data_IF_428086512667
#
_entry.id   IF_428086512667
#
_cell.length_a   1.000
_cell.length_b   1.000
_cell.length_c   1.000
_cell.angle_alpha   90.00
_cell.angle_beta   90.00
_cell.angle_gamma   90.00
#
_symmetry.space_group_name_H-M   'P 1'
#
loop_
_entity.id
_entity.type
_entity.pdbx_description
1 polymer ?
#
# COMPACT_ATOMS: atom_id res chain seq x y z
N UNK A 1 1.54 -0.35 4.74
CA UNK A 1 1.45 0.26 3.27
C UNK A 1 0.11 1.41 3.23
N UNK A 2 -1.15 0.54 2.68
CA UNK A 2 -2.19 1.61 2.27
C UNK A 2 -2.36 3.05 2.84
N UNK A 3 -2.44 3.04 4.49
CA UNK A 3 -2.54 3.87 5.52
C UNK A 3 -1.28 4.62 5.29
N UNK A 4 -0.66 4.38 5.08
CA UNK A 4 1.34 4.66 5.39
C UNK A 4 1.23 5.82 4.35
N UNK A 5 0.99 5.37 2.93
CA UNK A 5 1.36 5.89 1.48
C UNK A 5 0.33 6.95 1.59
N UNK A 6 -1.27 6.54 1.54
CA UNK A 6 -2.10 7.36 1.39
C UNK A 6 -2.36 8.73 1.85
N UNK A 7 -2.34 8.70 3.26
CA UNK A 7 -2.37 9.57 4.55
C UNK A 7 -1.13 10.61 4.45
N UNK A 8 0.11 9.88 4.02
CA UNK A 8 1.62 10.45 3.72
C UNK A 8 1.06 11.70 2.80
N UNK A 9 1.31 10.65 1.55
CA UNK A 9 0.89 12.36 0.32
C UNK A 9 -0.68 12.86 0.37
N UNK A 10 -1.56 12.71 0.54
CA UNK A 10 -2.84 13.03 1.15
C UNK A 10 -2.32 14.49 1.84
N UNK A 11 -1.53 14.45 3.17
CA UNK A 11 -1.27 15.54 3.88
C UNK A 11 -0.45 16.49 3.50
N UNK A 12 0.70 15.68 2.40
CA UNK A 12 1.31 17.17 2.06
C UNK A 12 0.48 17.40 0.33
N UNK A 13 0.05 16.54 -0.59
CA UNK A 13 -0.64 17.53 -1.09
C UNK A 13 -2.45 16.32 -1.86
N UNK A 14 -3.16 16.34 -1.32
CA UNK A 14 -4.37 15.56 -1.68
C UNK A 14 -4.50 15.25 -2.80
N UNK A 15 -4.39 16.39 -3.77
CA UNK A 15 -4.74 16.65 -5.37
C UNK A 15 -4.02 15.52 -6.03
N UNK A 16 -2.37 14.75 -5.37
CA UNK A 16 -2.05 13.93 -6.39
C UNK A 16 -2.46 12.43 -5.73
N UNK A 17 -3.29 11.88 -5.05
CA UNK A 17 -3.80 11.08 -4.52
C UNK A 17 -5.62 10.02 -4.24
N UNK A 18 -5.82 11.79 -4.35
CA UNK A 18 -7.65 11.86 -3.89
C UNK A 18 -8.08 13.12 -4.15
N UNK A 19 -8.41 13.41 -5.28
CA UNK A 19 -8.76 15.08 -6.24
C UNK A 19 -10.28 15.17 -5.34
N UNK A 20 -10.07 16.37 -4.78
CA UNK A 20 -11.71 16.86 -4.73
C UNK A 20 -12.77 16.53 -5.26
N UNK A 21 -13.05 16.63 -6.52
CA UNK A 21 -13.53 15.93 -7.38
C UNK A 21 -14.07 14.51 -6.85
N UNK A 22 -13.10 13.91 -6.07
CA UNK A 22 -13.94 12.38 -5.43
C UNK A 22 -14.84 13.12 -4.25
N UNK A 23 -14.78 14.00 -3.26
CA UNK A 23 -15.08 14.38 -1.99
C UNK A 23 -17.04 14.20 -2.81
N UNK A 24 -18.00 14.62 -3.72
CA UNK A 24 -19.02 14.63 -4.46
C UNK A 24 -19.43 13.39 -4.83
N UNK A 25 -18.76 11.93 -4.76
CA UNK A 25 -18.58 10.50 -4.57
C UNK A 25 -18.81 9.59 -3.70
N UNK A 26 -17.73 10.44 -2.84
CA UNK A 26 -16.78 9.36 -1.60
C UNK A 26 -16.88 10.49 -0.79
N UNK A 27 -18.27 10.03 0.50
CA UNK A 27 -18.26 11.02 1.54
C UNK A 27 -16.85 10.73 2.47
N UNK A 28 -16.53 11.44 3.62
CA UNK A 28 -15.45 11.22 4.28
C UNK A 28 -15.25 10.57 5.34
N UNK A 29 -16.30 9.98 5.43
CA UNK A 29 -16.41 8.93 6.40
C UNK A 29 -15.92 7.24 5.76
N UNK A 30 -16.73 7.02 4.70
CA UNK A 30 -16.27 6.12 3.51
C UNK A 30 -14.38 6.33 2.94
N UNK A 31 -14.21 7.26 3.10
CA UNK A 31 -12.75 7.63 2.80
C UNK A 31 -12.00 7.31 4.12
N UNK A 32 -12.27 6.93 5.46
CA UNK A 32 -11.28 6.81 6.72
C UNK A 32 -11.73 5.74 6.31
N UNK A 33 -12.78 5.23 5.84
CA UNK A 33 -13.19 3.66 5.79
C UNK A 33 -12.40 3.06 4.94
N UNK A 34 -11.83 3.34 4.06
CA UNK A 34 -10.95 2.41 3.06
C UNK A 34 -9.62 2.79 3.43
N UNK A 35 -9.14 3.75 4.03
CA UNK A 35 -7.88 4.16 4.21
C UNK A 35 -7.29 4.03 5.68
N UNK A 36 -8.23 4.45 6.79
CA UNK A 36 -7.70 4.34 8.16
C UNK A 36 -8.33 3.43 8.35
N UNK A 37 -9.42 2.65 8.47
CA UNK A 37 -9.82 1.58 8.91
C UNK A 37 -8.92 0.24 8.97
N UNK A 38 -7.91 0.20 8.04
CA UNK A 38 -7.28 -0.81 7.67
C UNK A 38 -6.24 -1.33 9.05
N UNK A 39 -5.63 -0.04 9.14
CA UNK A 39 -4.75 -0.20 10.30
C UNK A 39 -5.19 -0.92 11.28
N UNK A 40 -6.32 -0.39 12.54
CA UNK A 40 -6.66 -0.59 13.65
C UNK A 40 -7.58 -2.52 13.19
N UNK A 41 -7.89 -2.44 12.19
CA UNK A 41 -8.51 -4.16 12.11
C UNK A 41 -7.18 -4.89 11.80
N UNK A 42 -5.78 -4.69 11.50
CA UNK A 42 -4.88 -5.72 10.86
C UNK A 42 -4.52 -6.15 12.20
N UNK A 43 -4.39 -5.03 13.17
CA UNK A 43 -3.74 -4.61 15.07
C UNK A 43 -4.89 -5.91 15.42
N UNK A 44 -5.99 -5.69 14.95
CA UNK A 44 -6.69 -6.36 16.32
C UNK A 44 -6.54 -7.96 15.68
N UNK A 45 -6.57 -8.19 14.25
CA UNK A 45 -6.69 -9.53 14.09
C UNK A 45 -5.10 -10.26 14.20
N UNK A 46 -4.18 -9.62 13.58
CA UNK A 46 -2.53 -9.74 14.33
C UNK A 46 -2.58 -10.41 16.24
N UNK A 47 -3.87 -9.79 16.64
CA UNK A 47 -3.68 -10.05 18.32
C UNK A 47 -4.42 -11.03 18.58
N UNK A 48 -5.63 -11.27 17.21
CA UNK A 48 -6.75 -12.12 17.76
C UNK A 48 -6.63 -13.44 17.00
N UNK A 49 -5.27 -13.64 15.91
CA UNK A 49 -4.69 -14.79 15.10
C UNK A 49 -3.46 -14.78 14.95
N UNK A 50 -3.23 -16.00 15.35
CA UNK A 50 -1.71 -16.47 14.94
C UNK A 50 -1.53 -17.30 13.41
N UNK A 51 -0.85 -15.51 12.71
CA UNK A 51 -0.50 -16.44 11.54
C UNK A 51 0.78 -17.07 11.54
N UNK A 52 0.66 -18.03 10.51
CA UNK A 52 1.65 -18.83 10.19
C UNK A 52 2.16 -18.06 8.70
N UNK A 53 3.51 -17.37 9.17
CA UNK A 53 4.50 -16.96 7.53
C UNK A 53 5.27 -17.79 7.19
N UNK A 54 5.21 -17.96 5.98
CA UNK A 54 5.54 -19.17 4.95
C UNK A 54 7.42 -18.47 4.83
N UNK A 55 8.15 -19.17 4.24
CA UNK A 55 9.28 -19.14 4.38
C UNK A 55 9.55 -17.63 3.71
N UNK A 56 10.99 -16.47 4.52
CA UNK A 56 10.87 -15.53 4.20
C UNK A 56 10.99 -14.72 2.89
N UNK A 57 11.64 -15.78 2.50
CA UNK A 57 12.22 -15.36 0.88
C UNK A 57 10.67 -15.90 0.04
N UNK A 58 9.97 -16.66 0.40
CA UNK A 58 8.96 -16.83 -0.20
C UNK A 58 7.91 -15.83 -0.29
N UNK A 59 7.48 -15.27 1.11
CA UNK A 59 6.58 -14.35 1.14
C UNK A 59 6.88 -12.63 0.32
N UNK A 60 8.30 -12.68 0.53
CA UNK A 60 8.97 -11.39 -0.40
C UNK A 60 8.84 -11.58 -1.59
N UNK A 61 9.13 -12.75 -2.28
CA UNK A 61 9.14 -12.76 -3.79
C UNK A 61 7.43 -13.21 -4.14
N UNK A 62 6.71 -12.94 -3.49
CA UNK A 62 5.06 -13.34 -3.79
C UNK A 62 4.68 -11.83 -3.32
N UNK A 63 5.03 -10.97 -2.25
CA UNK A 63 4.95 -9.59 -2.39
C UNK A 63 5.38 -8.80 -3.57
N UNK A 64 6.16 -9.13 -3.62
CA UNK A 64 6.81 -8.55 -4.58
C UNK A 64 6.52 -8.83 -6.09
N UNK A 65 6.24 -10.30 -6.54
CA UNK A 65 5.45 -10.38 -7.87
C UNK A 65 3.79 -9.95 -7.89
N UNK A 66 3.18 -10.18 -6.62
CA UNK A 66 1.80 -8.92 -6.23
C UNK A 66 2.06 -7.44 -6.71
N UNK A 67 3.46 -6.52 -6.06
CA UNK A 67 3.43 -5.13 -6.01
C UNK A 67 3.91 -5.01 -8.07
N UNK A 68 4.28 -6.13 -8.66
CA UNK A 68 5.23 -5.44 -9.89
C UNK A 68 3.84 -5.80 -10.61
N UNK A 69 2.74 -6.92 -10.62
CA UNK A 69 1.56 -7.20 -11.22
C UNK A 69 0.77 -5.72 -11.37
N UNK A 70 0.48 -5.68 -9.71
CA UNK A 70 0.04 -3.95 -9.44
C UNK A 70 0.40 -2.77 -10.63
N UNK A 71 2.08 -2.76 -10.54
CA UNK A 71 2.83 -1.68 -11.11
C UNK A 71 2.05 -2.19 -12.90
N UNK A 72 2.28 -3.26 -13.29
CA UNK A 72 1.91 -3.44 -14.51
C UNK A 72 0.50 -3.06 -14.84
N UNK A 73 -0.25 -3.49 -14.10
CA UNK A 73 -1.95 -2.92 -14.44
C UNK A 73 -2.06 -1.54 -14.17
N UNK A 74 -1.19 -1.03 -13.43
CA UNK A 74 -0.93 0.48 -13.32
C UNK A 74 -0.74 1.22 -14.83
N UNK A 75 0.37 0.74 -15.03
CA UNK A 75 0.66 1.41 -16.80
C UNK A 75 -0.13 0.55 -17.72
N UNK A 76 -1.00 -0.76 -17.82
CA UNK A 76 -1.60 -0.83 -18.57
C UNK A 76 -3.15 -0.31 -18.73
N UNK A 77 -3.16 0.29 -17.97
CA UNK A 77 -4.24 1.57 -17.61
C UNK A 77 -4.11 2.71 -18.12
N UNK A 78 -2.95 3.29 -18.00
CA UNK A 78 -2.47 4.69 -18.66
C UNK A 78 -2.16 4.24 -20.18
N UNK A 79 -1.50 3.51 -20.21
CA UNK A 79 -1.52 2.82 -21.77
C UNK A 79 -2.77 2.77 -22.57
N UNK A 80 -3.66 2.41 -22.47
CA UNK A 80 -4.98 2.11 -22.71
C UNK A 80 -6.12 3.61 -22.25
N UNK A 81 -6.12 4.10 -21.52
CA UNK A 81 -6.86 5.63 -21.70
C UNK A 81 -6.26 6.49 -21.16
N UNK A 82 -4.87 6.46 -21.74
CA UNK A 82 -3.99 7.94 -21.54
C UNK A 82 -3.92 8.38 -20.07
N UNK A 83 -4.58 7.99 -19.03
CA UNK A 83 -4.90 8.51 -17.66
C UNK A 83 -3.83 7.42 -16.45
N UNK A 84 -3.53 8.13 -15.76
CA UNK A 84 -2.73 7.60 -14.39
C UNK A 84 -4.03 7.55 -13.18
N UNK A 85 -3.57 6.40 -12.90
CA UNK A 85 -4.92 6.02 -11.57
C UNK A 85 -4.25 7.00 -10.49
N UNK A 86 -3.12 7.31 -10.27
CA UNK A 86 -2.36 8.33 -9.12
C UNK A 86 -2.18 9.21 -10.19
N UNK A 87 -2.74 10.98 -9.82
CA UNK A 87 -2.37 12.11 -10.49
C UNK A 87 -0.79 12.35 -10.31
N UNK A 88 -0.16 11.83 -9.10
CA UNK A 88 1.15 12.04 -8.85
C UNK A 88 1.82 11.60 -9.86
N UNK A 89 1.49 10.57 -10.58
CA UNK A 89 2.92 9.77 -11.75
C UNK A 89 2.35 10.62 -12.71
N UNK A 90 1.43 11.40 -13.25
CA UNK A 90 1.41 12.36 -14.16
C UNK A 90 2.62 13.51 -14.30
N UNK A 91 2.83 13.69 -13.21
CA UNK A 91 4.03 14.74 -12.60
C UNK A 91 5.52 14.32 -12.44
N UNK A 92 5.50 12.80 -12.63
CA UNK A 92 6.94 12.18 -12.39
C UNK A 92 7.41 12.14 -13.83
N UNK A 93 8.86 12.17 -14.09
CA UNK A 93 9.27 12.06 -15.11
C UNK A 93 9.61 10.43 -15.05
N UNK A 94 10.08 9.88 -16.52
CA UNK A 94 9.89 8.58 -16.66
C UNK A 94 10.88 7.96 -15.62
N UNK A 95 12.39 8.52 -15.57
CA UNK A 95 13.06 8.14 -14.79
C UNK A 95 13.27 8.32 -13.25
N UNK A 96 12.22 9.22 -12.87
CA UNK A 96 11.31 9.18 -11.42
C UNK A 96 10.40 8.36 -10.92
N UNK A 97 9.79 7.86 -12.44
CA UNK A 97 8.43 6.82 -12.12
C UNK A 97 9.16 5.56 -11.83
N UNK A 98 10.24 5.20 -12.40
CA UNK A 98 11.44 3.85 -12.23
C UNK A 98 11.38 3.73 -10.82
N UNK A 99 12.24 5.15 -10.59
CA UNK A 99 12.52 5.33 -9.01
C UNK A 99 11.68 4.62 -7.99
N UNK A 100 10.44 5.96 -8.36
CA UNK A 100 9.13 5.96 -7.25
C UNK A 100 8.48 4.27 -7.02
N UNK A 101 8.38 3.53 -8.39
CA UNK A 101 7.80 2.39 -8.55
C UNK A 101 8.89 1.26 -7.63
N UNK A 102 10.25 1.59 -7.78
CA UNK A 102 11.10 0.69 -6.94
C UNK A 102 10.93 1.03 -5.53
N UNK A 103 11.06 1.77 -5.07
CA UNK A 103 10.80 2.77 -3.53
C UNK A 103 9.41 1.88 -2.84
N UNK A 104 8.31 2.17 -3.58
CA UNK A 104 7.08 1.39 -3.37
C UNK A 104 7.42 -0.16 -3.37
N UNK A 105 7.42 -0.44 -3.84
CA UNK A 105 7.93 -2.11 -4.21
C UNK A 105 8.84 -2.33 -2.58
N UNK A 106 9.91 -1.73 -2.05
CA UNK A 106 11.33 -1.65 -1.37
C UNK A 106 10.28 -1.62 -0.09
N UNK A 107 9.39 -0.81 -0.33
CA UNK A 107 8.30 0.40 1.41
C UNK A 107 7.41 -1.09 1.46
N UNK A 108 6.97 -1.88 0.63
CA UNK A 108 5.98 -2.93 1.09
C UNK A 108 6.57 -4.20 1.48
N UNK A 109 7.36 -4.69 1.10
CA UNK A 109 8.70 -5.42 1.45
C UNK A 109 8.80 -5.28 2.79
N UNK A 110 8.97 -3.91 3.37
CA UNK A 110 9.81 -3.58 4.41
C UNK A 110 8.35 -3.84 5.15
N UNK A 111 6.97 -3.47 5.04
CA UNK A 111 5.90 -3.58 5.93
C UNK A 111 6.05 -5.12 6.07
N UNK A 112 5.67 -5.85 5.19
CA UNK A 112 5.93 -7.15 5.93
C UNK A 112 6.78 -8.07 6.72
N UNK A 113 7.75 -7.55 6.43
CA UNK A 113 9.03 -8.08 7.40
C UNK A 113 8.45 -7.53 9.06
N UNK A 114 7.95 -6.55 8.99
CA UNK A 114 7.32 -5.66 10.53
C UNK A 114 6.24 -6.19 10.86
N UNK A 115 5.53 -6.85 9.54
CA UNK A 115 4.54 -7.76 9.92
C UNK A 115 5.10 -9.13 10.73
N UNK A 116 5.66 -9.95 9.95
CA UNK A 116 6.27 -10.82 10.39
C UNK A 116 6.75 -10.92 11.91
N UNK A 117 7.58 -9.80 12.33
CA UNK A 117 8.40 -9.21 13.05
C UNK A 117 7.26 -9.53 14.63
N UNK A 118 6.48 -8.69 14.14
CA UNK A 118 5.12 -8.05 15.23
C UNK A 118 4.37 -9.71 15.52
N UNK A 119 4.20 -9.98 14.53
CA UNK A 119 3.33 -11.47 14.70
C UNK A 119 3.98 -12.40 15.70
N UNK A 120 5.23 -12.64 15.45
CA UNK A 120 6.39 -13.86 16.10
C UNK A 120 6.20 -12.79 17.61
N UNK A 121 6.63 -11.58 17.18
CA UNK A 121 6.71 -10.66 19.14
C UNK A 121 5.23 -11.21 19.97
N UNK A 122 4.47 -10.80 19.05
CA UNK A 122 2.70 -11.13 19.55
C UNK A 122 2.78 -12.52 20.73
N UNK A 123 2.97 -13.97 19.80
CA UNK A 123 2.67 -15.40 20.08
C UNK A 123 3.87 -16.08 20.46
N UNK A 124 5.10 -15.32 20.39
CA UNK A 124 6.56 -16.10 20.80
C UNK A 124 6.39 -15.76 22.36
N UNK A 125 5.76 -14.42 23.11
CA UNK A 125 5.51 -14.60 24.02
C UNK A 125 4.84 -15.95 24.87
N UNK A 126 3.88 -16.67 24.47
CA UNK A 126 3.38 -17.43 24.99
C UNK A 126 4.04 -19.27 25.08
N UNK A 127 5.00 -19.11 24.85
CA UNK A 127 6.08 -20.61 24.87
C UNK A 127 7.03 -20.57 26.09
#
# INVERSE_FOLDING_TARGET
FVVTMFWSIYIYDRELVYPKLLDNFIPAWLNHGMHTTVLPFVLIEMRTTHHQYPSRSCGLAAVCTFAVGYILWVCWIHHVTGVWVYPLLEHLSPGVKIIFFAAVTVIINIFYLVGEVLNNYIWDTQK
#
